data_IF_917343000541
#
_entry.id   IF_917343000541
#
_cell.length_a   1.000
_cell.length_b   1.000
_cell.length_c   1.000
_cell.angle_alpha   90.00
_cell.angle_beta   90.00
_cell.angle_gamma   90.00
#
_symmetry.space_group_name_H-M   'P 1'
#
loop_
_entity.id
_entity.type
_entity.pdbx_description
1 polymer ?
#
# COMPACT_ATOMS: atom_id res chain seq x y z
N UNK A 1 36.43 -44.07 34.87
CA UNK A 1 36.73 -42.61 34.97
C UNK A 1 37.13 -42.14 33.82
N UNK A 2 36.30 -41.41 32.72
CA UNK A 2 36.24 -40.24 31.25
C UNK A 2 35.32 -40.45 30.95
N UNK A 3 33.68 -39.85 31.56
CA UNK A 3 32.96 -39.16 30.80
C UNK A 3 33.68 -38.25 29.24
N UNK A 4 33.29 -38.64 28.34
CA UNK A 4 33.22 -37.35 27.55
C UNK A 4 31.97 -36.56 27.57
N UNK A 5 31.54 -35.03 27.58
CA UNK A 5 30.83 -34.52 27.33
C UNK A 5 30.58 -34.31 26.13
N UNK A 6 28.82 -34.83 26.20
CA UNK A 6 27.91 -34.36 24.68
C UNK A 6 28.23 -33.21 23.72
N UNK A 7 28.87 -33.21 22.98
CA UNK A 7 29.38 -31.75 21.96
C UNK A 7 27.56 -31.82 21.34
N UNK A 8 27.06 -30.06 21.74
CA UNK A 8 26.24 -29.37 21.22
C UNK A 8 26.51 -29.36 19.90
N UNK A 9 26.21 -29.53 18.89
CA UNK A 9 26.57 -28.76 17.67
C UNK A 9 25.45 -27.38 17.77
N UNK A 10 26.12 -26.16 18.27
CA UNK A 10 25.49 -25.08 18.11
C UNK A 10 25.82 -24.30 16.85
N UNK A 11 24.91 -24.84 16.07
CA UNK A 11 24.59 -23.75 14.34
C UNK A 11 24.09 -22.77 15.11
N UNK A 12 24.99 -21.31 14.63
CA UNK A 12 24.13 -20.18 14.39
C UNK A 12 23.25 -20.27 13.39
N UNK A 13 21.98 -20.07 13.49
CA UNK A 13 21.08 -19.90 12.28
C UNK A 13 21.99 -18.49 11.35
N UNK A 14 22.51 -19.07 10.33
CA UNK A 14 23.12 -18.39 9.80
C UNK A 14 22.45 -17.24 8.77
N UNK A 15 21.79 -16.35 8.65
CA UNK A 15 20.97 -15.03 8.13
C UNK A 15 21.66 -15.16 6.67
N UNK A 16 20.57 -15.17 5.45
CA UNK A 16 21.13 -15.05 4.19
C UNK A 16 21.73 -13.96 4.08
N UNK A 17 22.81 -14.05 3.42
CA UNK A 17 23.54 -12.75 3.23
C UNK A 17 22.71 -11.49 2.88
N UNK A 18 23.27 -10.48 3.19
CA UNK A 18 22.52 -9.00 2.59
C UNK A 18 22.69 -8.97 1.48
N UNK A 19 20.77 -8.79 0.88
CA UNK A 19 20.83 -9.02 -0.74
C UNK A 19 21.13 -7.09 -1.01
N UNK A 20 22.29 -6.71 -1.18
CA UNK A 20 22.49 -5.61 -2.18
C UNK A 20 22.17 -5.37 -3.67
N UNK A 21 21.60 -4.61 -3.66
CA UNK A 21 21.21 -4.29 -5.07
C UNK A 21 22.78 -3.91 -5.91
N UNK A 22 22.96 -4.82 -7.55
CA UNK A 22 23.83 -4.02 -8.30
C UNK A 22 23.61 -2.32 -7.90
N UNK A 23 24.73 -1.74 -7.63
CA UNK A 23 24.54 -0.24 -7.68
C UNK A 23 24.42 0.10 -8.88
N UNK A 24 22.96 0.60 -9.48
CA UNK A 24 22.48 0.96 -10.39
C UNK A 24 22.66 2.51 -10.75
N UNK A 25 24.12 3.06 -11.01
CA UNK A 25 25.10 4.04 -11.44
C UNK A 25 24.98 5.44 -10.06
N UNK A 26 25.59 6.25 -10.34
CA UNK A 26 25.51 7.03 -9.19
C UNK A 26 24.76 8.22 -9.18
N UNK A 27 23.33 7.34 -8.56
CA UNK A 27 22.17 8.20 -7.97
C UNK A 27 22.70 9.44 -6.92
N UNK A 28 22.03 10.45 -6.86
CA UNK A 28 22.19 11.40 -6.44
C UNK A 28 22.94 11.49 -5.10
N UNK A 29 23.30 11.62 -4.33
CA UNK A 29 23.34 11.80 -2.67
C UNK A 29 22.12 12.33 -2.10
N UNK A 30 21.99 11.11 -1.22
CA UNK A 30 21.24 11.03 -0.50
C UNK A 30 20.82 12.44 0.58
N UNK A 31 19.81 13.62 0.32
CA UNK A 31 19.64 14.82 0.84
C UNK A 31 20.00 14.99 2.50
N UNK A 32 20.67 15.52 2.76
CA UNK A 32 21.32 15.84 4.22
C UNK A 32 20.17 15.62 5.13
N UNK A 33 20.11 14.63 5.83
CA UNK A 33 18.96 14.64 7.27
C UNK A 33 19.18 16.17 7.56
N UNK A 34 17.64 16.27 8.19
CA UNK A 34 18.07 17.69 9.00
C UNK A 34 18.11 16.87 9.94
N UNK A 35 19.29 17.93 10.84
CA UNK A 35 19.92 18.02 12.51
C UNK A 35 18.63 17.41 13.28
N UNK A 36 16.70 18.03 12.85
CA UNK A 36 16.07 17.44 13.67
C UNK A 36 15.46 16.09 13.67
N UNK A 37 15.51 15.82 12.41
CA UNK A 37 15.36 14.20 12.63
C UNK A 37 16.90 13.18 13.30
N UNK A 38 17.92 13.37 13.14
CA UNK A 38 18.77 13.11 13.77
C UNK A 38 18.33 12.54 15.34
N UNK A 39 17.83 13.80 16.15
CA UNK A 39 18.07 13.11 17.45
C UNK A 39 16.40 12.01 17.84
N UNK A 40 15.70 12.09 16.02
CA UNK A 40 14.62 10.88 16.82
C UNK A 40 15.19 9.51 16.51
N UNK A 41 16.38 9.11 15.83
CA UNK A 41 16.57 7.82 15.67
C UNK A 41 17.29 7.48 17.00
N UNK A 42 16.27 7.14 18.40
CA UNK A 42 16.25 5.84 19.13
C UNK A 42 16.62 4.66 17.75
N UNK A 43 17.87 4.06 18.19
CA UNK A 43 17.92 2.79 17.75
C UNK A 43 17.48 1.76 17.74
N UNK A 44 15.98 1.50 18.27
CA UNK A 44 15.00 0.85 18.77
C UNK A 44 13.56 1.05 17.44
N UNK A 45 13.64 1.95 17.20
CA UNK A 45 12.79 2.11 15.76
C UNK A 45 13.00 1.43 14.59
N UNK A 46 12.72 0.44 14.18
CA UNK A 46 12.74 0.27 12.48
C UNK A 46 12.46 1.45 11.77
N UNK A 47 13.34 1.72 11.03
CA UNK A 47 12.94 3.11 10.38
C UNK A 47 11.62 2.66 9.63
N UNK A 48 10.77 4.08 9.41
CA UNK A 48 9.33 4.04 8.94
C UNK A 48 9.38 3.89 7.24
N UNK A 49 9.07 3.14 6.99
CA UNK A 49 9.35 2.50 5.21
C UNK A 49 10.70 1.32 5.29
N UNK A 50 10.89 0.61 6.30
CA UNK A 50 10.97 -0.94 6.42
C UNK A 50 9.98 -1.65 6.94
N UNK A 51 8.72 -1.21 5.68
CA UNK A 51 7.55 -2.55 5.51
C UNK A 51 6.85 -2.71 4.11
N UNK A 52 6.42 -3.68 4.19
CA UNK A 52 5.44 -3.86 3.31
C UNK A 52 4.22 -3.44 3.65
N UNK A 53 3.17 -3.36 2.11
CA UNK A 53 1.99 -2.87 2.44
C UNK A 53 1.63 -4.23 1.60
N UNK A 54 0.87 -4.56 2.12
CA UNK A 54 -0.67 -5.62 1.24
C UNK A 54 -1.43 -5.05 0.97
N UNK A 55 -2.04 -4.89 -0.20
CA UNK A 55 -3.54 -4.18 -0.61
C UNK A 55 -4.90 -5.67 -1.29
N UNK A 56 -5.74 -5.20 -1.24
CA UNK A 56 -6.80 -6.03 -2.21
C UNK A 56 -7.08 -7.24 -1.21
N UNK A 57 -6.99 -6.43 0.24
CA UNK A 57 -7.67 -7.34 1.06
C UNK A 57 -9.29 -7.46 0.89
N UNK A 58 -9.81 -8.46 0.60
CA UNK A 58 -11.01 -8.61 0.68
C UNK A 58 -11.43 -8.35 1.67
N UNK A 59 -12.61 -7.82 2.65
CA UNK A 59 -12.92 -7.86 3.94
C UNK A 59 -14.26 -8.45 3.71
N UNK A 60 -14.31 -9.39 5.00
CA UNK A 60 -15.31 -10.20 5.43
C UNK A 60 -16.04 -10.00 6.58
N UNK A 61 -17.68 -9.90 6.53
CA UNK A 61 -18.35 -9.51 7.36
C UNK A 61 -18.04 -8.79 9.03
N UNK A 62 -17.47 -8.01 9.62
CA UNK A 62 -17.15 -7.79 11.12
C UNK A 62 -15.62 -7.81 10.87
N UNK A 63 -14.64 -8.14 9.84
CA UNK A 63 -13.50 -8.78 10.35
C UNK A 63 -12.20 -6.70 9.28
N UNK A 64 -11.36 -6.85 10.52
CA UNK A 64 -10.19 -6.05 9.48
C UNK A 64 -9.60 -6.17 9.01
N UNK A 65 -8.63 -5.42 7.84
CA UNK A 65 -8.04 -6.24 6.73
C UNK A 65 -6.49 -6.77 7.63
N UNK A 66 -6.40 -6.20 8.50
CA UNK A 66 -5.56 -6.98 9.56
C UNK A 66 -5.75 -8.23 10.52
N UNK A 67 -6.84 -8.11 10.91
CA UNK A 67 -7.59 -9.59 11.60
C UNK A 67 -7.23 -10.63 10.15
N UNK A 68 -7.96 -10.51 9.37
CA UNK A 68 -7.90 -11.54 8.10
C UNK A 68 -6.55 -11.70 8.16
N UNK A 69 -5.17 -10.73 7.62
CA UNK A 69 -4.22 -11.25 7.61
C UNK A 69 -3.43 -11.92 9.06
N UNK A 70 -3.77 -11.67 9.82
CA UNK A 70 -3.63 -12.95 11.51
C UNK A 70 -3.66 -14.35 10.68
N UNK A 71 -5.11 -14.11 10.72
CA UNK A 71 -5.77 -15.27 10.65
C UNK A 71 -5.08 -16.10 9.71
N UNK A 72 -4.88 -15.67 8.17
CA UNK A 72 -4.20 -15.97 7.44
C UNK A 72 -2.77 -17.10 7.44
N UNK A 73 -1.86 -15.97 8.19
CA UNK A 73 -0.89 -15.87 8.66
C UNK A 73 -0.78 -17.54 9.93
N UNK A 74 -2.01 -17.69 10.61
CA UNK A 74 -1.72 -18.38 11.64
C UNK A 74 -2.13 -19.80 11.07
N UNK A 75 -3.39 -19.39 10.12
CA UNK A 75 -3.51 -20.71 9.72
C UNK A 75 -2.80 -21.75 8.85
N UNK A 76 -1.70 -20.77 8.37
CA UNK A 76 -0.83 -21.51 7.45
C UNK A 76 0.45 -22.02 8.49
N UNK A 77 0.75 -21.54 9.66
CA UNK A 77 1.79 -21.84 10.76
C UNK A 77 1.12 -23.30 11.12
N UNK A 78 0.07 -23.79 11.27
CA UNK A 78 -0.84 -24.64 12.03
C UNK A 78 -0.74 -25.41 10.59
N UNK A 79 -1.09 -25.45 9.09
CA UNK A 79 -1.27 -26.33 7.91
C UNK A 79 0.52 -26.35 6.93
N UNK A 80 1.61 -26.48 7.85
CA UNK A 80 2.81 -26.30 7.90
C UNK A 80 3.02 -27.34 6.49
N UNK A 81 2.62 -27.77 5.72
CA UNK A 81 2.91 -28.95 4.75
C UNK A 81 3.12 -28.43 2.85
N UNK A 82 2.72 -27.48 2.65
CA UNK A 82 3.03 -27.27 1.75
C UNK A 82 3.41 -25.69 0.91
N UNK A 83 3.94 -25.16 1.93
CA UNK A 83 5.17 -24.09 1.07
C UNK A 83 6.13 -24.19 0.52
N UNK A 84 6.66 -24.79 -0.71
CA UNK A 84 8.18 -25.02 -1.08
C UNK A 84 8.39 -23.37 -1.59
N UNK A 85 8.33 -22.82 -0.47
CA UNK A 85 9.25 -20.98 -0.82
C UNK A 85 10.25 -20.83 -0.19
N UNK A 86 11.13 -20.59 -0.56
CA UNK A 86 12.64 -20.07 -0.17
C UNK A 86 12.20 -20.15 1.19
N UNK A 87 13.57 -20.83 1.90
CA UNK A 87 13.35 -20.77 3.38
C UNK A 87 14.94 -20.62 3.72
N UNK A 88 14.85 -19.86 5.37
CA UNK A 88 16.52 -19.81 5.41
C UNK A 88 17.45 -21.52 5.53
N UNK A 89 18.59 -21.51 6.05
CA UNK A 89 18.74 -22.36 6.32
C UNK A 89 18.38 -23.84 7.63
N UNK A 90 17.58 -23.03 8.28
CA UNK A 90 16.68 -23.95 9.24
C UNK A 90 15.24 -24.41 8.60
N UNK A 91 14.69 -23.84 7.46
CA UNK A 91 13.15 -24.05 7.02
C UNK A 91 11.98 -23.11 7.28
N UNK A 92 12.47 -21.51 8.20
CA UNK A 92 11.81 -20.96 8.25
C UNK A 92 11.46 -19.05 7.88
N UNK A 93 10.90 -19.43 8.18
CA UNK A 93 10.13 -17.35 7.60
C UNK A 93 10.48 -16.73 8.90
N UNK A 94 10.89 -15.78 8.79
CA UNK A 94 11.31 -14.98 10.04
C UNK A 94 9.82 -14.05 10.01
N UNK A 95 9.82 -14.17 11.45
CA UNK A 95 8.28 -13.43 12.22
C UNK A 95 7.65 -12.12 11.90
N UNK A 96 6.71 -12.20 11.31
CA UNK A 96 5.95 -10.51 11.12
C UNK A 96 5.31 -9.86 11.84
N UNK A 97 5.01 -8.80 12.26
CA UNK A 97 3.67 -8.22 12.89
C UNK A 97 3.11 -7.09 12.02
N UNK A 98 1.67 -7.51 11.98
CA UNK A 98 0.60 -6.42 11.46
C UNK A 98 0.71 -5.69 11.89
N UNK A 99 0.74 -4.18 11.12
CA UNK A 99 0.17 -2.75 11.82
C UNK A 99 -1.29 -2.42 10.38
N UNK A 100 -1.77 -2.02 11.82
CA UNK A 100 -3.44 -1.90 10.97
C UNK A 100 -2.82 -0.56 9.78
N UNK A 101 -3.98 -0.08 9.24
CA UNK A 101 -3.87 0.96 8.67
C UNK A 101 -4.44 2.36 9.09
N UNK A 102 -3.29 2.86 10.41
CA UNK A 102 -4.55 3.42 11.54
C UNK A 102 -5.02 5.11 10.77
N UNK A 103 -5.90 5.39 10.64
CA UNK A 103 -6.69 6.53 10.49
C UNK A 103 -8.38 6.41 10.35
N UNK A 104 -8.82 7.01 11.12
CA UNK A 104 -10.33 7.05 11.06
C UNK A 104 -10.91 7.32 9.90
N UNK A 105 -10.22 7.57 8.66
CA UNK A 105 -10.89 7.86 7.56
C UNK A 105 -10.95 6.97 6.18
N UNK A 106 -10.66 5.23 7.45
CA UNK A 106 -10.36 4.49 6.52
C UNK A 106 -10.90 3.35 7.43
N UNK A 107 -12.43 3.12 7.75
CA UNK A 107 -12.52 1.89 8.54
C UNK A 107 -13.19 0.70 8.27
N UNK A 108 -12.94 0.95 6.31
CA UNK A 108 -13.09 0.11 5.65
C UNK A 108 -11.28 -0.09 4.70
N UNK A 109 -10.46 0.01 5.34
CA UNK A 109 -9.23 -0.43 4.48
C UNK A 109 -9.14 -1.79 4.22
N UNK A 110 -9.10 -1.81 2.46
CA UNK A 110 -8.69 -3.21 1.67
C UNK A 110 -7.21 -3.37 1.97
N UNK A 111 -6.52 -2.64 3.16
CA UNK A 111 -4.95 -2.88 2.90
C UNK A 111 -4.07 -2.51 4.56
N UNK A 112 -3.33 -3.31 4.06
CA UNK A 112 -2.58 -2.59 5.48
C UNK A 112 -1.23 -3.33 5.52
N UNK A 113 -0.26 -2.82 6.42
CA UNK A 113 1.27 -2.72 6.27
C UNK A 113 1.85 -3.84 7.44
N UNK A 114 2.63 -4.11 6.94
CA UNK A 114 3.37 -5.79 7.76
C UNK A 114 4.72 -5.47 7.71
N UNK A 115 5.49 -5.74 9.10
CA UNK A 115 7.41 -5.55 9.46
C UNK A 115 7.36 -6.75 10.17
N UNK A 116 8.78 -6.92 9.96
CA UNK A 116 9.55 -7.37 10.99
C UNK A 116 9.22 -7.27 12.65
N UNK A 117 8.88 -8.47 12.55
CA UNK A 117 8.82 -8.48 14.73
C UNK A 117 9.84 -8.16 15.47
N UNK A 118 9.64 -7.76 16.24
CA UNK A 118 10.91 -6.48 17.01
C UNK A 118 11.77 -7.75 17.26
N UNK A 119 11.56 -8.73 18.22
CA UNK A 119 12.32 -9.76 18.60
C UNK A 119 13.16 -10.57 17.42
N UNK A 120 13.16 -10.22 16.06
CA UNK A 120 13.81 -10.68 14.77
C UNK A 120 14.80 -9.20 14.79
N UNK A 121 13.75 -8.23 14.44
CA UNK A 121 14.75 -6.86 14.89
C UNK A 121 15.89 -6.66 15.46
N UNK A 122 15.66 -6.67 16.51
CA UNK A 122 16.80 -6.82 18.16
C UNK A 122 17.81 -7.19 18.13
N UNK A 123 17.57 -8.57 17.32
CA UNK A 123 19.09 -9.33 17.23
C UNK A 123 19.98 -8.87 16.42
N UNK A 124 19.28 -8.41 15.38
CA UNK A 124 20.60 -7.93 14.33
C UNK A 124 20.90 -6.57 14.46
N UNK A 125 22.58 -6.30 13.95
CA UNK A 125 23.34 -5.07 14.65
C UNK A 125 23.13 -4.28 13.26
N UNK A 126 22.39 -4.23 11.89
CA UNK A 126 22.04 -3.55 11.28
C UNK A 126 20.56 -3.90 10.61
N UNK A 127 19.95 -2.62 10.27
CA UNK A 127 18.46 -3.14 9.83
C UNK A 127 18.30 -4.27 8.64
N UNK A 128 17.48 -4.89 8.55
CA UNK A 128 17.35 -6.03 7.77
C UNK A 128 15.90 -6.28 6.95
N UNK A 129 15.60 -5.09 6.71
CA UNK A 129 14.18 -5.38 6.17
C UNK A 129 14.07 -6.26 4.64
N UNK A 130 15.40 -6.73 3.74
CA UNK A 130 15.78 -7.64 3.46
C UNK A 130 15.15 -8.96 3.66
N UNK A 131 14.81 -9.12 4.47
CA UNK A 131 13.99 -10.21 5.07
C UNK A 131 12.58 -10.03 4.57
N UNK A 132 11.94 -9.39 4.30
CA UNK A 132 10.88 -8.77 4.25
C UNK A 132 10.39 -9.99 2.58
N UNK A 133 11.21 -9.68 1.71
CA UNK A 133 11.08 -9.72 0.66
C UNK A 133 10.85 -11.19 0.34
N UNK A 134 11.75 -12.18 1.15
CA UNK A 134 10.61 -13.35 1.33
C UNK A 134 9.49 -13.40 1.65
N UNK A 135 8.73 -12.74 2.47
CA UNK A 135 6.78 -12.62 2.21
C UNK A 135 6.29 -12.57 1.17
N UNK A 136 6.99 -11.82 0.03
CA UNK A 136 6.00 -10.80 -1.11
C UNK A 136 5.32 -12.56 -1.56
N UNK A 137 6.77 -13.57 -1.85
CA UNK A 137 5.71 -14.23 -2.43
C UNK A 137 4.85 -15.67 -2.39
N UNK A 138 5.26 -15.55 -0.59
CA UNK A 138 4.21 -15.85 0.08
C UNK A 138 3.29 -16.06 -0.11
N UNK A 139 2.92 -14.47 0.68
CA UNK A 139 1.70 -13.53 1.10
C UNK A 139 0.93 -13.76 -0.33
N UNK A 140 1.46 -13.36 -2.09
CA UNK A 140 0.96 -13.91 -3.18
C UNK A 140 0.42 -15.13 -3.26
N UNK A 141 0.91 -16.31 -2.40
CA UNK A 141 0.53 -17.44 -3.11
C UNK A 141 -0.45 -18.00 -2.37
N UNK A 142 -0.53 -17.54 -0.82
CA UNK A 142 -1.31 -17.42 -0.06
C UNK A 142 -3.07 -16.77 -0.50
N UNK A 143 -3.14 -15.57 -1.14
CA UNK A 143 -3.96 -15.05 -2.05
C UNK A 143 -3.42 -14.33 -2.84
N UNK A 144 -3.70 -14.86 -3.98
CA UNK A 144 -3.38 -14.29 -5.07
C UNK A 144 -4.15 -12.86 -5.61
N UNK A 145 -4.95 -12.56 -4.96
CA UNK A 145 -5.37 -11.32 -5.23
C UNK A 145 -5.15 -10.00 -4.42
N UNK A 146 -3.99 -10.51 -3.42
CA UNK A 146 -3.14 -9.93 -2.65
C UNK A 146 -1.58 -9.16 -3.05
N UNK A 147 -1.63 -7.66 -3.04
CA UNK A 147 -0.25 -7.33 -4.06
C UNK A 147 0.47 -6.87 -2.20
N UNK A 148 0.92 -7.49 -2.31
CA UNK A 148 2.44 -7.23 -1.51
C UNK A 148 3.67 -6.09 -2.00
N UNK A 149 4.14 -5.21 -1.69
CA UNK A 149 5.27 -4.37 -1.92
C UNK A 149 5.36 -3.57 -1.00
N UNK A 150 6.67 -2.93 -1.35
CA UNK A 150 7.29 -2.39 -0.29
C UNK A 150 6.44 -0.56 -0.24
N UNK A 151 6.00 -0.40 0.72
CA UNK A 151 5.81 0.67 1.95
C UNK A 151 6.08 2.01 1.37
N UNK A 152 5.37 3.12 1.04
CA UNK A 152 5.57 4.58 0.87
C UNK A 152 6.51 4.87 2.29
N UNK A 153 7.35 5.45 2.00
CA UNK A 153 8.05 6.45 3.17
C UNK A 153 6.95 6.89 4.60
N UNK A 154 6.07 7.20 4.39
CA UNK A 154 5.07 8.11 5.24
C UNK A 154 3.80 7.24 4.76
N UNK A 155 3.15 6.55 6.02
CA UNK A 155 2.06 5.66 6.12
C UNK A 155 1.22 6.71 5.80
N UNK A 156 0.02 6.32 5.00
CA UNK A 156 -0.98 6.95 3.60
C UNK A 156 -0.69 7.60 2.77
N UNK A 157 0.44 7.65 2.44
CA UNK A 157 0.79 8.50 1.15
C UNK A 157 0.44 7.68 0.10
N UNK A 158 0.38 5.91 -0.03
CA UNK A 158 -0.21 5.32 -0.56
C UNK A 158 -1.18 5.75 -1.61
N UNK A 159 -1.04 6.20 -2.84
CA UNK A 159 -2.07 6.81 -3.86
C UNK A 159 -2.74 5.96 -5.03
N UNK A 160 -1.90 4.39 -4.91
CA UNK A 160 -2.34 3.89 -6.10
C UNK A 160 -3.67 3.82 -6.45
N UNK A 161 -4.63 3.42 -5.56
CA UNK A 161 -5.88 3.14 -5.30
C UNK A 161 -6.94 4.05 -5.76
N UNK A 162 -5.94 5.54 -5.91
CA UNK A 162 -7.34 6.71 -5.52
C UNK A 162 -7.31 7.16 -7.31
N UNK A 163 -8.49 6.99 -7.89
CA UNK A 163 -8.64 7.39 -8.86
C UNK A 163 -9.30 8.95 -8.98
N UNK A 164 -9.14 9.62 -9.92
CA UNK A 164 -9.63 11.45 -9.93
C UNK A 164 -10.94 11.14 -10.65
N UNK A 165 -12.08 12.02 -10.01
CA UNK A 165 -13.27 11.59 -10.88
C UNK A 165 -13.40 13.27 -11.66
N UNK A 166 -13.09 13.56 -13.01
CA UNK A 166 -13.63 14.90 -13.40
C UNK A 166 -15.27 15.25 -13.94
N UNK A 167 -15.38 16.09 -13.53
CA UNK A 167 -16.75 16.87 -14.75
C UNK A 167 -18.06 16.71 -13.93
N UNK A 168 -17.62 16.39 -12.83
CA UNK A 168 -18.91 17.21 -11.67
C UNK A 168 -19.28 18.27 -12.20
N UNK A 169 -20.66 18.49 -11.18
CA UNK A 169 -21.45 19.79 -11.65
C UNK A 169 -20.36 21.04 -10.93
N UNK A 170 -19.31 20.96 -10.37
CA UNK A 170 -19.15 21.91 -9.79
C UNK A 170 -19.71 23.05 -8.91
N UNK A 171 -21.08 23.26 -9.66
CA UNK A 171 -21.82 24.27 -8.92
C UNK A 171 -22.28 23.97 -7.64
N UNK A 172 -22.64 24.83 -6.73
CA UNK A 172 -23.73 24.74 -5.91
C UNK A 172 -23.31 24.58 -4.44
N UNK A 173 -23.49 23.70 -3.61
CA UNK A 173 -23.02 23.25 -1.95
C UNK A 173 -22.36 22.10 -1.74
N UNK A 174 -21.48 21.72 -1.29
CA UNK A 174 -20.92 20.29 -0.29
C UNK A 174 -21.83 19.43 -0.70
N UNK A 175 -23.22 19.50 -0.32
CA UNK A 175 -24.43 18.50 -0.05
C UNK A 175 -24.70 18.33 -1.86
N UNK A 176 -24.44 19.21 -2.78
CA UNK A 176 -24.66 18.55 -3.96
C UNK A 176 -23.68 17.77 -4.88
N UNK A 177 -22.57 18.24 -4.09
CA UNK A 177 -20.99 17.18 -4.69
C UNK A 177 -21.47 16.27 -4.25
N UNK A 178 -21.62 15.73 -2.92
CA UNK A 178 -21.89 14.60 -2.49
C UNK A 178 -23.27 13.66 -2.90
N UNK A 179 -23.55 14.16 -3.62
CA UNK A 179 -25.53 13.70 -4.32
C UNK A 179 -24.77 12.97 -5.66
N UNK A 180 -24.00 13.97 -6.34
CA UNK A 180 -23.57 13.92 -7.74
C UNK A 180 -22.69 12.53 -7.42
N UNK A 181 -21.59 12.55 -6.53
CA UNK A 181 -20.72 11.58 -6.30
C UNK A 181 -21.06 10.40 -6.33
N UNK A 182 -21.77 10.17 -5.23
CA UNK A 182 -22.79 8.60 -4.84
C UNK A 182 -24.06 8.42 -6.17
N UNK A 183 -24.20 9.18 -7.14
CA UNK A 183 -24.34 8.86 -8.56
C UNK A 183 -23.31 7.93 -9.51
N UNK A 184 -22.26 8.82 -9.35
CA UNK A 184 -20.78 8.67 -10.32
C UNK A 184 -20.71 6.36 -9.48
N UNK A 185 -20.78 6.79 -7.79
CA UNK A 185 -20.48 5.54 -7.10
C UNK A 185 -20.89 4.03 -7.18
N UNK A 186 -22.81 4.57 -7.78
CA UNK A 186 -23.14 3.72 -8.06
C UNK A 186 -23.12 3.03 -9.49
N UNK A 187 -22.60 4.35 -10.73
CA UNK A 187 -22.26 3.71 -11.72
C UNK A 187 -21.15 2.90 -11.66
N UNK A 188 -20.03 3.16 -11.16
CA UNK A 188 -18.88 2.54 -10.83
C UNK A 188 -18.81 1.24 -10.28
N UNK A 189 -19.89 0.98 -9.26
CA UNK A 189 -20.30 -0.15 -8.51
C UNK A 189 -21.16 -1.09 -9.37
N UNK A 190 -22.08 -0.57 -10.32
CA UNK A 190 -22.33 -1.23 -11.10
C UNK A 190 -21.57 -1.81 -12.62
N UNK A 191 -20.25 -1.23 -12.12
CA UNK A 191 -19.56 -1.95 -13.44
C UNK A 191 -18.21 -3.35 -13.17
N UNK A 192 -18.89 -3.64 -11.65
CA UNK A 192 -18.37 -4.59 -10.69
C UNK A 192 -17.36 -4.32 -9.96
N UNK A 193 -17.07 -2.99 -10.14
CA UNK A 193 -15.34 -2.10 -9.16
C UNK A 193 -16.10 -2.19 -7.78
N UNK A 194 -15.24 -2.57 -6.76
CA UNK A 194 -15.38 -2.01 -5.51
C UNK A 194 -14.82 -1.18 -5.30
N UNK A 195 -15.52 0.03 -4.45
CA UNK A 195 -14.90 1.28 -3.33
C UNK A 195 -14.77 1.13 -2.17
N UNK A 196 -13.73 1.41 -1.89
CA UNK A 196 -13.25 1.22 -0.16
C UNK A 196 -14.06 3.07 0.09
N UNK A 197 -13.99 3.78 -0.45
CA UNK A 197 -14.56 5.02 0.24
C UNK A 197 -14.11 6.37 -1.08
N UNK A 198 -15.25 7.48 -0.64
CA UNK A 198 -15.03 8.17 -1.36
C UNK A 198 -15.55 9.82 -1.15
N UNK A 199 -14.88 10.84 -1.59
CA UNK A 199 -14.94 12.15 -1.24
C UNK A 199 -14.97 12.98 -2.11
N UNK A 200 -15.62 14.72 -2.39
CA UNK A 200 -15.62 15.81 -2.82
C UNK A 200 -14.14 16.30 -2.70
N UNK A 201 -13.42 16.75 -3.64
CA UNK A 201 -12.72 18.03 -3.16
C UNK A 201 -13.30 19.53 -2.80
N UNK A 202 -12.94 20.36 -2.33
CA UNK A 202 -13.37 21.67 -1.87
C UNK A 202 -13.55 22.42 -2.89
N UNK A 203 -13.28 22.14 -3.92
CA UNK A 203 -14.21 22.90 -5.20
C UNK A 203 -15.44 22.54 -6.16
N UNK A 204 -15.72 21.14 -5.48
CA UNK A 204 -16.80 20.83 -6.02
C UNK A 204 -16.70 19.98 -7.24
N UNK A 205 -15.55 20.43 -8.37
CA UNK A 205 -15.49 20.08 -9.50
C UNK A 205 -14.76 18.69 -9.84
N UNK A 206 -14.21 18.16 -8.68
CA UNK A 206 -13.16 16.97 -8.33
C UNK A 206 -13.83 16.12 -7.46
N UNK A 207 -14.09 14.75 -7.69
CA UNK A 207 -14.07 14.06 -6.48
C UNK A 207 -12.88 12.58 -6.55
N UNK A 208 -12.73 12.54 -5.54
CA UNK A 208 -11.58 11.18 -5.41
C UNK A 208 -12.36 9.71 -5.21
N UNK A 209 -12.08 9.03 -5.74
CA UNK A 209 -12.47 7.47 -5.61
C UNK A 209 -11.02 6.81 -4.94
N UNK A 210 -12.07 6.13 -3.93
CA UNK A 210 -10.59 4.60 -3.26
C UNK A 210 -11.37 3.97 -3.65
N UNK A 211 -10.18 2.62 -4.53
CA UNK A 211 -10.92 1.22 -5.17
C UNK A 211 -10.00 0.27 -4.00
N UNK A 212 -10.89 -0.76 -4.35
CA UNK A 212 -10.44 -1.74 -3.34
C UNK A 212 -9.26 -2.70 -3.74
N UNK A 213 -9.10 -3.16 -5.29
CA UNK A 213 -8.09 -3.55 -5.66
C UNK A 213 -7.22 -2.71 -6.71
N UNK A 214 -6.14 -3.01 -7.23
CA UNK A 214 -5.46 -2.34 -8.19
C UNK A 214 -5.67 -2.65 -9.85
N UNK A 215 -6.04 -3.90 -9.87
CA UNK A 215 -6.47 -4.16 -10.84
C UNK A 215 -7.80 -3.33 -11.38
N UNK A 216 -8.68 -3.08 -10.70
CA UNK A 216 -9.94 -2.27 -10.52
C UNK A 216 -9.96 -0.84 -11.24
N UNK A 217 -8.67 -0.15 -10.60
CA UNK A 217 -7.96 1.17 -11.01
C UNK A 217 -7.67 1.15 -12.73
N UNK A 218 -7.18 0.37 -13.45
CA UNK A 218 -6.45 0.10 -14.56
C UNK A 218 -8.01 -0.17 -15.48
N UNK A 219 -8.95 -1.10 -14.73
CA UNK A 219 -10.22 -2.01 -15.59
C UNK A 219 -11.42 -0.36 -15.39
N UNK A 220 -11.19 0.32 -14.20
CA UNK A 220 -11.90 1.63 -13.94
C UNK A 220 -11.76 2.73 -14.91
N UNK A 221 -10.57 2.94 -15.51
CA UNK A 221 -9.76 3.80 -16.30
C UNK A 221 -9.96 3.58 -17.51
N UNK A 222 -9.75 2.70 -18.18
CA UNK A 222 -10.47 1.75 -19.59
C UNK A 222 -11.60 1.98 -19.90
N UNK A 223 -12.49 2.22 -18.89
CA UNK A 223 -14.15 2.47 -19.11
C UNK A 223 -14.32 4.02 -19.45
N UNK A 224 -13.64 4.79 -18.83
CA UNK A 224 -13.09 6.34 -19.38
C UNK A 224 -13.39 6.89 -20.79
N UNK A 225 -13.81 7.78 -20.58
CA UNK A 225 -15.34 8.91 -20.09
C UNK A 225 -16.61 7.70 -19.49
N UNK A 226 -17.19 7.73 -18.72
CA UNK A 226 -18.17 7.32 -18.59
C UNK A 226 -19.19 8.87 -18.64
N UNK A 227 -20.80 8.22 -19.43
CA UNK A 227 -21.70 8.97 -19.58
C UNK A 227 -22.76 8.78 -18.43
N UNK A 228 -23.18 9.90 -17.29
CA UNK A 228 -23.42 9.79 -16.66
C UNK A 228 -24.56 11.03 -16.56
N UNK A 229 -25.92 10.72 -16.29
CA UNK A 229 -26.88 11.56 -15.89
C UNK A 229 -26.62 12.59 -14.35
N UNK A 230 -26.44 13.24 -14.18
CA UNK A 230 -26.17 13.70 -12.63
C UNK A 230 -27.43 14.52 -11.97
N UNK A 231 -27.67 15.13 -10.91
CA UNK A 231 -28.97 15.21 -10.63
C UNK A 231 -29.11 16.53 -10.28
N UNK A 232 -27.66 17.23 -10.49
CA UNK A 232 -27.51 18.59 -9.98
C UNK A 232 -26.77 19.47 -11.09
N UNK A 233 -27.22 18.78 -12.86
CA UNK A 233 -26.71 19.41 -13.90
C UNK A 233 -28.32 20.53 -14.07
N UNK A 234 -27.57 21.63 -14.63
CA UNK A 234 -28.33 22.90 -15.34
C UNK A 234 -28.81 22.56 -16.40
N UNK A 235 -30.39 22.45 -16.35
CA UNK A 235 -31.28 22.09 -17.11
C UNK A 235 -31.03 23.00 -18.75
N UNK A 236 -31.03 21.87 -19.65
CA UNK A 236 -30.86 22.15 -20.69
C UNK A 236 -31.77 23.28 -21.28
N UNK A 237 -31.81 24.30 -22.20
CA UNK A 237 -32.74 24.99 -22.60
C UNK A 237 -34.61 24.55 -22.96
N UNK A 238 -34.30 23.63 -23.60
CA UNK A 238 -34.78 22.26 -24.35
C UNK A 238 -35.29 21.39 -23.23
N UNK A 239 -34.98 21.43 -21.99
CA UNK A 239 -35.36 20.37 -20.40
C UNK A 239 -35.14 19.23 -20.86
N UNK A 240 -34.21 18.82 -21.65
CA UNK A 240 -33.95 17.91 -21.62
C UNK A 240 -32.45 17.54 -20.79
N UNK A 241 -32.46 16.60 -19.57
CA UNK A 241 -31.45 16.15 -18.94
C UNK A 241 -30.02 15.36 -19.72
N UNK A 242 -29.15 15.94 -20.17
CA UNK A 242 -28.21 15.56 -21.23
C UNK A 242 -27.00 14.89 -20.40
N UNK A 243 -26.66 12.93 -20.52
CA UNK A 243 -26.04 13.06 -19.73
C UNK A 243 -24.41 13.24 -19.19
N UNK A 244 -23.73 13.57 -18.50
CA UNK A 244 -22.27 14.35 -18.27
C UNK A 244 -21.57 13.58 -18.83
N UNK A 245 -20.49 14.09 -19.05
CA UNK A 245 -18.96 13.37 -19.52
C UNK A 245 -18.02 13.21 -18.15
N UNK A 246 -18.08 11.83 -17.56
CA UNK A 246 -17.34 11.72 -16.36
C UNK A 246 -16.00 11.19 -16.57
N UNK A 247 -14.94 11.86 -16.53
CA UNK A 247 -13.52 11.57 -16.96
C UNK A 247 -13.14 11.49 -15.35
N UNK A 248 -12.36 9.76 -15.84
CA UNK A 248 -11.83 9.02 -14.71
C UNK A 248 -10.19 9.39 -15.39
N UNK A 249 -9.46 9.91 -14.17
CA UNK A 249 -8.13 9.80 -14.13
C UNK A 249 -7.38 9.28 -13.41
N UNK A 250 -6.03 9.14 -14.04
CA UNK A 250 -5.04 8.17 -13.44
C UNK A 250 -4.55 8.62 -11.81
N UNK A 251 -4.41 7.75 -10.73
CA UNK A 251 -4.14 7.82 -9.60
C UNK A 251 -2.95 8.97 -9.77
N UNK A 252 -2.53 9.63 -8.28
CA UNK A 252 -1.30 10.16 -8.27
C UNK A 252 -0.53 9.87 -8.57
N UNK A 253 0.85 9.50 -9.44
CA UNK A 253 1.91 9.29 -9.79
C UNK A 253 2.79 9.13 -8.13
N UNK A 254 3.29 7.78 -8.33
CA UNK A 254 4.19 7.14 -7.10
C UNK A 254 5.01 6.26 -7.62
N UNK A 255 5.91 7.18 -6.93
CA UNK A 255 7.31 6.33 -7.24
C UNK A 255 7.57 5.38 -6.48
N UNK A 256 7.79 4.22 -7.23
CA UNK A 256 7.52 2.71 -6.52
C UNK A 256 8.91 2.50 -5.78
N UNK A 257 9.21 2.28 -4.67
CA UNK A 257 10.71 1.79 -4.18
C UNK A 257 10.42 0.15 -4.57
N UNK A 258 11.54 0.07 -5.44
CA UNK A 258 11.71 -1.79 -5.74
C UNK A 258 12.89 -2.15 -4.58
N UNK A 259 13.29 -1.43 -3.84
CA UNK A 259 13.87 -2.06 -3.03
C UNK A 259 14.18 -1.31 -1.38
N UNK A 260 14.05 -2.00 -0.36
CA UNK A 260 14.51 -1.48 0.95
C UNK A 260 15.02 -0.39 1.38
N UNK A 261 16.21 -0.35 0.23
CA UNK A 261 17.40 0.32 0.62
C UNK A 261 17.17 1.68 -0.38
N UNK A 262 16.20 1.58 -0.92
CA UNK A 262 16.05 3.27 -2.07
C UNK A 262 15.04 3.56 -0.46
N UNK A 263 14.27 3.35 -0.01
CA UNK A 263 13.48 3.71 1.10
C UNK A 263 13.98 4.66 2.21
N UNK A 264 15.46 3.42 2.29
CA UNK A 264 16.46 3.70 3.84
C UNK A 264 16.84 5.12 2.95
N UNK A 265 17.86 5.18 2.34
CA UNK A 265 18.65 6.44 1.73
C UNK A 265 17.99 7.84 1.25
N UNK A 266 17.51 7.21 0.21
CA UNK A 266 16.42 8.84 0.02
C UNK A 266 15.70 9.22 0.27
N UNK A 267 15.33 8.69 1.88
CA UNK A 267 14.12 9.54 2.14
C UNK A 267 12.89 9.79 1.37
N UNK A 268 12.55 9.25 0.53
CA UNK A 268 10.97 9.39 -0.01
C UNK A 268 9.94 9.72 0.28
N UNK A 269 10.24 10.42 1.34
CA UNK A 269 8.80 10.85 1.97
C UNK A 269 8.69 12.35 1.48
N UNK A 270 9.31 13.03 0.64
CA UNK A 270 8.71 13.91 -0.17
C UNK A 270 8.85 13.64 -1.58
N UNK A 271 7.26 13.58 -1.98
CA UNK A 271 6.81 13.90 -2.82
C UNK A 271 7.40 15.21 -3.24
N UNK A 272 7.90 14.78 -4.98
CA UNK A 272 8.84 16.40 -5.20
C UNK A 272 7.92 17.45 -5.42
N UNK A 273 7.89 18.49 -4.63
CA UNK A 273 7.87 19.79 -5.23
C UNK A 273 9.01 20.44 -6.18
N UNK A 274 9.90 20.00 -6.88
CA UNK A 274 11.00 20.14 -7.88
C UNK A 274 11.14 19.38 -8.91
N UNK A 275 9.71 18.13 -9.10
CA UNK A 275 9.22 17.48 -10.43
C UNK A 275 8.87 18.14 -10.84
N UNK A 276 8.24 19.73 -10.31
CA UNK A 276 7.62 20.58 -10.80
C UNK A 276 8.34 21.37 -12.56
N UNK A 277 9.63 21.26 -12.55
CA UNK A 277 10.43 21.89 -13.68
C UNK A 277 10.96 21.18 -14.67
N UNK A 278 11.28 19.74 -14.64
CA UNK A 278 12.05 19.08 -15.47
C UNK A 278 11.43 17.59 -15.89
N UNK A 279 10.14 17.70 -16.67
CA UNK A 279 10.20 16.82 -17.68
C UNK A 279 9.40 17.70 -18.43
N UNK A 280 9.79 18.30 -20.03
CA UNK A 280 9.31 19.17 -21.13
C UNK A 280 7.28 18.90 -21.12
#
# INVERSE_FOLDING_TARGET
>A
MANTPPTTPSTPSRLPPISHPPLSTPGRPPSPLNASDVANFSMQAVPVGCELIIRGITLEDGKTADEIICETLELKVQTRNDLTVVLNDNNELYDITVIPASSRRFSNNTFCYVRLSMPVASKQMEPRPDLLNLWIPVLSSLHPNWQASWSPCKMGKDKKLWCRINGMSGNGSKSNWDKDLAVIMDAICKLGVNVSSSWSTANGQMGVVVLSHIADVSFLMSKSPLSITLPNQDLSVSGHCHPSRIDITAPYKQIDPTYAFEVVITGIGDYDHSFALHLD
#
